data_IF_157700199116
#
_entry.id   IF_157700199116
#
_cell.length_a   1.000
_cell.length_b   1.000
_cell.length_c   1.000
_cell.angle_alpha   90.00
_cell.angle_beta   90.00
_cell.angle_gamma   90.00
#
_symmetry.space_group_name_H-M   'P 1'
#
loop_
_entity.id
_entity.type
_entity.pdbx_description
1 polymer ?
#
# COMPACT_ATOMS: atom_id res chain seq x y z
N UNK A 1 -24.12 -7.61 29.09
CA UNK A 1 -24.44 -8.61 28.28
C UNK A 1 -24.15 -8.59 26.23
N UNK A 2 -25.52 -7.65 26.02
CA UNK A 2 -25.20 -7.10 24.26
C UNK A 2 -24.07 -6.43 24.50
N UNK A 3 -23.49 -5.36 24.86
CA UNK A 3 -22.46 -4.33 24.75
C UNK A 3 -21.38 -5.35 24.72
N UNK A 4 -21.08 -5.97 26.03
CA UNK A 4 -19.94 -6.89 25.74
C UNK A 4 -19.66 -7.70 24.93
N UNK A 5 -20.53 -8.43 23.76
CA UNK A 5 -20.83 -9.19 22.59
C UNK A 5 -20.37 -8.19 21.54
N UNK A 6 -20.73 -7.28 21.10
CA UNK A 6 -20.68 -5.72 20.59
C UNK A 6 -18.73 -5.82 20.16
N UNK A 7 -18.42 -5.42 21.65
CA UNK A 7 -17.02 -4.99 21.59
C UNK A 7 -16.53 -6.01 20.71
N UNK A 8 -16.60 -7.47 21.61
CA UNK A 8 -15.57 -8.54 21.52
C UNK A 8 -15.89 -8.52 19.31
N UNK A 9 -16.72 -8.53 19.14
CA UNK A 9 -17.09 -8.61 17.32
C UNK A 9 -16.26 -7.22 16.61
N UNK A 10 -16.30 -6.20 17.54
CA UNK A 10 -15.76 -4.91 16.90
C UNK A 10 -14.28 -5.26 17.08
N UNK A 11 -13.92 -5.97 18.36
CA UNK A 11 -12.06 -6.31 18.23
C UNK A 11 -12.02 -7.93 16.88
N UNK A 12 -12.68 -7.66 16.98
CA UNK A 12 -12.36 -9.51 15.81
C UNK A 12 -12.11 -8.77 14.57
N UNK A 13 -13.09 -8.01 14.50
CA UNK A 13 -13.15 -7.12 13.02
C UNK A 13 -12.19 -6.67 12.52
N UNK A 14 -11.62 -5.74 13.96
CA UNK A 14 -10.40 -5.00 13.79
C UNK A 14 -9.05 -5.74 13.18
N UNK A 15 -9.06 -6.76 14.37
CA UNK A 15 -8.02 -7.92 14.29
C UNK A 15 -7.92 -8.62 12.80
N UNK A 16 -9.01 -9.04 12.53
CA UNK A 16 -9.27 -9.66 11.20
C UNK A 16 -8.36 -8.77 10.16
N UNK A 17 -9.18 -7.13 9.90
CA UNK A 17 -8.67 -6.25 9.22
C UNK A 17 -6.94 -6.05 9.45
N UNK A 18 -6.48 -6.49 10.54
CA UNK A 18 -5.08 -6.09 10.44
C UNK A 18 -4.47 -7.30 9.78
N UNK A 19 -5.03 -8.11 10.39
CA UNK A 19 -3.63 -9.21 9.46
C UNK A 19 -4.18 -9.01 7.99
N UNK A 20 -5.47 -8.75 7.69
CA UNK A 20 -5.41 -8.45 6.06
C UNK A 20 -4.24 -7.10 5.32
N UNK A 21 -3.58 -6.52 6.60
CA UNK A 21 -3.04 -5.42 5.75
C UNK A 21 -1.35 -5.92 6.28
N UNK A 22 -1.24 -7.35 6.48
CA UNK A 22 -0.13 -7.58 6.22
C UNK A 22 0.09 -8.42 5.25
N UNK A 23 -0.36 -8.50 4.02
CA UNK A 23 -0.42 -8.78 2.82
C UNK A 23 0.64 -7.97 2.21
N UNK A 24 0.69 -6.37 2.64
CA UNK A 24 1.95 -5.45 2.12
C UNK A 24 3.39 -6.10 2.61
N UNK A 25 3.25 -6.56 4.17
CA UNK A 25 4.38 -6.93 3.83
C UNK A 25 4.99 -8.35 3.33
N UNK A 26 3.91 -9.14 3.25
CA UNK A 26 4.05 -10.19 1.95
C UNK A 26 4.70 -9.75 0.74
N UNK A 27 3.74 -8.43 0.24
CA UNK A 27 4.29 -8.44 -0.95
C UNK A 27 5.41 -7.42 -1.37
N UNK A 28 5.92 -6.62 0.10
CA UNK A 28 7.14 -6.53 -0.15
C UNK A 28 8.41 -7.13 0.27
N UNK A 29 8.07 -8.32 0.90
CA UNK A 29 8.83 -9.60 0.96
C UNK A 29 8.85 -10.82 -0.67
N UNK A 30 8.15 -10.24 -1.70
CA UNK A 30 8.00 -11.03 -2.72
C UNK A 30 8.70 -10.26 -3.24
N UNK A 31 8.50 -8.83 -3.40
CA UNK A 31 9.23 -8.28 -4.47
C UNK A 31 10.81 -8.37 -4.13
N UNK A 32 11.51 -8.38 -2.69
CA UNK A 32 12.61 -8.48 -2.30
C UNK A 32 13.19 -10.13 -2.87
N UNK A 33 12.24 -10.90 -2.23
CA UNK A 33 12.57 -12.37 -3.27
C UNK A 33 12.88 -12.47 -4.31
N UNK A 34 12.51 -11.88 -5.09
CA UNK A 34 12.20 -12.19 -6.86
C UNK A 34 13.23 -11.10 -7.14
N UNK A 35 13.68 -10.32 -6.67
CA UNK A 35 14.61 -8.68 -7.00
C UNK A 35 13.98 -7.71 -8.08
N UNK A 36 12.40 -8.19 -8.10
CA UNK A 36 12.00 -7.55 -8.83
C UNK A 36 10.29 -6.95 -8.43
N UNK A 37 10.00 -5.64 -8.69
CA UNK A 37 8.40 -5.39 -8.40
C UNK A 37 7.62 -4.91 -9.72
N UNK A 38 7.51 -5.56 -10.78
CA UNK A 38 7.31 -5.13 -12.40
C UNK A 38 6.00 -5.23 -11.87
N UNK A 39 5.37 -6.50 -11.46
CA UNK A 39 4.10 -7.07 -11.37
C UNK A 39 3.65 -6.14 -10.52
N UNK A 40 4.06 -5.46 -9.88
CA UNK A 40 3.23 -4.60 -8.75
C UNK A 40 2.94 -3.00 -9.40
N UNK A 41 1.61 -3.33 -8.72
CA UNK A 41 1.05 -1.76 -9.61
C UNK A 41 1.19 -0.75 -8.20
N UNK A 42 2.17 0.26 -8.88
CA UNK A 42 2.74 1.16 -7.97
C UNK A 42 2.03 2.44 -7.30
N UNK A 43 1.11 2.51 -8.77
CA UNK A 43 -0.22 3.61 -8.07
C UNK A 43 -1.00 2.88 -7.12
N UNK A 44 -1.73 2.09 -7.06
CA UNK A 44 -2.79 1.01 -6.23
C UNK A 44 -2.06 1.18 -4.75
N UNK A 45 -0.77 1.23 -4.81
CA UNK A 45 -0.03 1.10 -3.49
C UNK A 45 0.23 2.37 -2.80
N UNK A 46 0.57 3.51 -3.78
CA UNK A 46 0.83 4.22 -3.36
C UNK A 46 -0.36 5.22 -2.94
N UNK A 47 -1.95 4.94 -3.39
CA UNK A 47 -3.17 5.22 -3.50
C UNK A 47 -3.69 5.26 -2.00
N UNK A 48 -3.31 3.85 -1.94
CA UNK A 48 -3.46 2.81 -0.59
C UNK A 48 -2.78 3.58 0.57
N UNK A 49 -1.72 3.65 0.20
CA UNK A 49 -0.86 4.54 1.62
C UNK A 49 -1.10 5.73 1.81
N UNK A 50 -2.00 6.66 0.46
CA UNK A 50 -2.49 8.03 0.65
C UNK A 50 -3.64 7.81 1.58
N UNK A 51 -4.82 6.89 1.40
CA UNK A 51 -6.00 6.47 2.23
C UNK A 51 -5.55 6.14 3.79
N UNK A 52 -4.85 5.36 4.11
CA UNK A 52 -4.43 5.49 5.17
C UNK A 52 -4.07 6.21 6.12
N UNK A 53 -3.21 7.39 5.53
CA UNK A 53 -2.98 8.43 6.50
C UNK A 53 -4.58 9.15 6.28
N UNK A 54 -5.15 9.57 5.34
CA UNK A 54 -6.08 10.09 5.81
C UNK A 54 -7.45 9.56 6.50
N UNK A 55 -7.31 8.45 7.22
CA UNK A 55 -8.18 7.39 7.74
C UNK A 55 -7.30 7.21 9.20
N UNK A 56 -6.25 7.71 9.01
CA UNK A 56 -5.62 8.00 10.65
C UNK A 56 -5.61 9.30 11.34
N UNK A 57 -5.54 10.20 10.14
CA UNK A 57 -6.00 11.55 10.65
C UNK A 57 -7.36 11.72 11.23
N UNK A 58 -8.47 11.04 10.40
CA UNK A 58 -9.32 10.98 9.78
C UNK A 58 -10.31 10.48 11.98
N UNK A 59 -9.03 9.23 12.68
CA UNK A 59 -9.72 8.77 13.76
C UNK A 59 -9.17 9.53 15.15
N UNK A 60 -7.97 9.84 14.73
CA UNK A 60 -7.25 11.00 15.46
C UNK A 60 -8.13 12.09 16.14
N UNK A 61 -8.42 12.77 15.05
CA UNK A 61 -10.21 13.44 15.38
C UNK A 61 -11.27 13.09 16.15
N UNK A 62 -11.66 11.90 15.44
CA UNK A 62 -13.22 11.58 16.43
C UNK A 62 -12.99 10.91 17.63
N UNK A 63 -11.06 10.77 17.94
CA UNK A 63 -10.44 10.63 19.66
C UNK A 63 -10.83 8.59 19.23
N UNK A 64 -10.98 8.12 18.44
CA UNK A 64 -11.08 6.73 17.94
C UNK A 64 -9.36 5.91 18.11
N UNK A 65 -8.86 5.50 19.71
CA UNK A 65 -7.82 5.37 19.90
C UNK A 65 -7.09 3.85 19.15
N UNK A 66 -8.08 2.98 18.87
CA UNK A 66 -8.66 1.43 18.19
C UNK A 66 -7.97 1.30 17.23
N UNK A 67 -9.07 2.30 15.98
CA UNK A 67 -8.88 2.57 14.58
C UNK A 67 -7.70 3.55 14.51
N UNK A 68 -7.11 4.31 15.13
CA UNK A 68 -5.56 5.41 15.18
C UNK A 68 -4.81 4.31 15.58
N UNK A 69 -4.57 3.40 15.78
CA UNK A 69 -3.25 2.60 16.39
C UNK A 69 -3.43 1.07 14.94
N UNK A 70 -4.36 0.73 14.38
CA UNK A 70 -4.99 0.36 13.32
C UNK A 70 -4.39 1.02 12.11
N UNK A 71 -4.65 2.10 11.74
CA UNK A 71 -4.23 2.82 10.51
C UNK A 71 -2.94 2.90 10.49
N UNK A 72 -2.13 3.02 11.78
CA UNK A 72 -1.02 3.27 12.12
C UNK A 72 -0.34 2.00 11.60
N UNK A 73 -0.49 0.77 11.82
CA UNK A 73 -0.20 -0.60 11.78
C UNK A 73 -0.46 -0.63 10.11
N UNK A 74 -1.19 -0.24 8.97
CA UNK A 74 -1.39 -0.15 7.63
C UNK A 74 -0.72 0.96 6.81
N UNK A 75 -0.46 2.00 7.68
CA UNK A 75 0.83 2.95 7.16
C UNK A 75 1.93 2.21 6.77
N UNK A 76 2.66 1.27 8.19
CA UNK A 76 3.52 1.27 8.53
C UNK A 76 4.07 0.10 7.62
N UNK A 77 2.82 -1.14 7.08
CA UNK A 77 3.10 -2.21 6.57
C UNK A 77 2.99 -1.60 4.76
N UNK A 78 2.20 -0.39 4.57
CA UNK A 78 2.00 -0.02 3.27
C UNK A 78 3.64 1.09 2.94
N UNK A 79 3.98 1.31 3.78
CA UNK A 79 5.12 2.08 3.81
C UNK A 79 6.42 1.29 3.33
N UNK A 80 6.60 -0.39 4.09
CA UNK A 80 7.42 -1.22 3.91
C UNK A 80 6.91 -1.45 2.27
N UNK A 81 6.06 -1.74 2.19
CA UNK A 81 5.83 -2.19 0.32
C UNK A 81 6.12 -0.98 -0.26
N UNK A 82 6.02 -0.21 -0.06
CA UNK A 82 6.26 1.14 -0.93
C UNK A 82 8.21 1.29 -0.99
N UNK A 83 8.62 0.92 -0.07
CA UNK A 83 10.04 1.39 -0.03
C UNK A 83 10.43 0.22 -1.08
N UNK A 84 10.03 -1.62 -0.70
CA UNK A 84 10.67 -2.47 -1.77
C UNK A 84 10.07 -2.09 -2.73
N UNK A 85 9.34 -1.84 -3.40
CA UNK A 85 8.35 -1.90 -4.53
C UNK A 85 9.78 -0.79 -5.00
N UNK A 86 10.02 0.88 -4.89
CA UNK A 86 10.60 1.32 -5.25
C UNK A 86 12.11 0.68 -5.19
N UNK A 87 12.88 0.13 -4.24
CA UNK A 87 14.42 -0.45 -4.52
C UNK A 87 14.20 -1.59 -5.56
N UNK A 88 13.49 -2.19 -5.67
CA UNK A 88 13.19 -3.48 -6.55
C UNK A 88 12.62 -3.23 -8.18
N UNK A 89 12.15 -2.00 -8.29
CA UNK A 89 11.56 -1.26 -9.65
C UNK A 89 12.68 -1.73 -10.33
N UNK A 90 12.19 -1.97 -11.69
CA UNK A 90 13.40 -2.18 -12.12
C UNK A 90 13.67 -1.35 -13.25
N UNK A 91 13.16 -0.02 -13.11
CA UNK A 91 13.71 1.24 -13.81
C UNK A 91 14.14 2.23 -12.97
N UNK A 92 15.47 2.25 -12.49
CA UNK A 92 16.23 3.29 -11.68
C UNK A 92 15.75 4.80 -12.05
N UNK A 93 14.73 5.54 -11.35
CA UNK A 93 14.52 6.72 -11.01
C UNK A 93 15.71 7.73 -10.29
N UNK A 94 16.13 8.96 -10.38
CA UNK A 94 16.67 10.09 -9.59
C UNK A 94 16.43 10.33 -8.51
N UNK A 95 14.82 10.51 -8.82
CA UNK A 95 14.44 10.70 -7.13
C UNK A 95 13.04 9.75 -6.79
N UNK A 96 12.79 10.27 -5.12
CA UNK A 96 11.39 9.60 -5.26
C UNK A 96 10.22 9.88 -5.73
N UNK A 97 10.75 11.30 -5.96
CA UNK A 97 9.36 12.44 -6.61
C UNK A 97 9.25 12.34 -7.93
N UNK A 98 10.23 11.64 -9.23
CA UNK A 98 10.19 11.72 -10.06
C UNK A 98 9.62 10.04 -10.50
N UNK A 99 9.66 8.93 -9.48
CA UNK A 99 9.01 7.63 -9.34
C UNK A 99 7.64 8.05 -9.03
N UNK A 100 7.40 8.76 -7.94
CA UNK A 100 5.78 8.89 -7.80
C UNK A 100 4.74 9.78 -8.44
N UNK A 101 5.87 10.85 -9.14
CA UNK A 101 5.15 11.05 -10.42
C UNK A 101 4.93 10.82 -11.54
N UNK A 102 5.93 9.60 -12.15
CA UNK A 102 5.94 8.83 -13.03
C UNK A 102 4.07 7.70 -12.82
N UNK A 103 4.12 7.34 -11.20
CA UNK A 103 3.07 6.44 -11.40
C UNK A 103 1.95 7.19 -11.21
N UNK A 104 1.31 8.17 -11.07
CA UNK A 104 0.48 8.91 -11.73
C UNK A 104 0.53 9.35 -13.03
N UNK A 105 1.53 9.39 -14.06
CA UNK A 105 0.85 9.73 -15.44
C UNK A 105 0.12 8.76 -16.31
N UNK A 106 -0.68 9.39 -16.71
CA UNK A 106 -1.49 8.62 -17.75
C UNK A 106 -1.11 7.93 -18.68
N UNK A 107 0.23 8.31 -19.55
CA UNK A 107 0.80 7.96 -20.34
C UNK A 107 1.83 6.62 -19.93
N UNK A 108 2.60 6.62 -19.09
CA UNK A 108 2.59 5.38 -18.53
C UNK A 108 1.86 4.15 -17.93
N UNK A 109 0.73 4.34 -17.53
CA UNK A 109 -0.22 4.03 -17.04
C UNK A 109 -1.00 2.95 -18.74
N UNK A 110 -1.22 3.39 -19.58
CA UNK A 110 -1.86 2.76 -21.05
C UNK A 110 -0.44 2.44 -21.54
N UNK A 111 0.99 2.61 -21.41
CA UNK A 111 1.63 1.65 -21.94
C UNK A 111 1.75 0.31 -21.26
N UNK A 112 1.77 0.60 -20.38
CA UNK A 112 2.01 -0.60 -19.16
C UNK A 112 0.92 -1.89 -19.13
N UNK A 113 -0.18 -1.02 -19.05
CA UNK A 113 -1.85 -1.60 -19.18
C UNK A 113 -1.77 -2.69 -21.11
N UNK A 114 -1.74 -1.60 -22.21
CA UNK A 114 -1.81 -2.17 -23.19
C UNK A 114 -0.29 -3.34 -23.79
N UNK A 115 0.98 -3.24 -22.99
CA UNK A 115 2.06 -3.82 -23.28
C UNK A 115 2.14 -3.43 -24.87
N UNK A 116 2.40 -2.20 -25.43
CA UNK A 116 2.77 -1.89 -26.61
C UNK A 116 4.49 -2.35 -26.15
N UNK A 117 4.81 -3.64 -26.26
CA UNK A 117 6.05 -3.69 -26.28
C UNK A 117 6.59 -3.71 -28.05
N UNK A 118 7.17 -2.21 -28.34
CA UNK A 118 7.65 -2.01 -29.23
C UNK A 118 8.98 -2.86 -29.12
N UNK A 119 8.45 -3.97 -30.19
CA UNK A 119 9.67 -4.85 -30.72
C UNK A 119 10.77 -3.80 -31.56
N UNK A 120 11.84 -3.59 -31.23
CA UNK A 120 12.83 -3.31 -31.49
C UNK A 120 12.52 -3.82 -32.73
N UNK A 121 12.46 -3.54 -34.12
CA UNK A 121 13.15 -4.46 -35.53
C UNK A 121 14.89 -3.93 -35.49
#
# INVERSE_FOLDING_TARGET
MIETIALIFAFLMVTLGTLGRFKYVWQGNKAKRQNSSEDVSRKFLLLTHIIYWIAFCHNILIGDTVDTIFWGVGITTTAYANIMVYRYYPVKYCSVWAYIKDSFDLKTLIHDTFCITKKKE
#
